data_IF_068416510382
#
_entry.id   IF_068416510382
#
_cell.length_a   1.000
_cell.length_b   1.000
_cell.length_c   1.000
_cell.angle_alpha   90.00
_cell.angle_beta   90.00
_cell.angle_gamma   90.00
#
_symmetry.space_group_name_H-M   'P 1'
#
loop_
_entity.id
_entity.type
_entity.pdbx_description
1 polymer ?
#
# COMPACT_ATOMS: atom_id res chain seq x y z
N UNK A 1 -1.91 15.65 3.77
CA UNK A 1 -1.25 17.20 4.60
C UNK A 1 -1.73 18.38 3.89
N UNK A 2 -2.44 18.22 2.44
CA UNK A 2 -3.35 19.13 1.73
C UNK A 2 -4.57 19.11 1.93
N UNK A 3 -5.09 17.93 2.71
CA UNK A 3 -6.68 17.49 2.30
C UNK A 3 -7.25 17.84 3.82
N UNK A 4 -5.87 18.47 4.90
CA UNK A 4 -5.93 18.87 6.37
C UNK A 4 -6.90 20.14 6.26
N UNK A 5 -6.27 21.23 5.38
CA UNK A 5 -6.29 22.69 5.79
C UNK A 5 -7.81 23.24 5.10
N UNK A 6 -8.40 22.61 4.38
CA UNK A 6 -9.74 22.68 3.71
C UNK A 6 -10.81 23.01 4.86
N UNK A 7 -10.86 22.21 5.60
CA UNK A 7 -11.82 22.15 6.68
C UNK A 7 -11.84 23.28 7.60
N UNK A 8 -11.02 24.10 7.29
CA UNK A 8 -10.72 25.46 8.71
C UNK A 8 -11.16 26.71 8.27
N UNK A 9 -11.42 27.11 6.97
CA UNK A 9 -11.93 27.99 6.39
C UNK A 9 -13.01 27.98 6.11
N UNK A 10 -13.75 27.63 6.09
CA UNK A 10 -15.33 27.76 5.73
C UNK A 10 -16.42 28.19 6.95
N UNK A 11 -15.38 28.20 8.53
CA UNK A 11 -16.44 28.24 9.68
C UNK A 11 -16.64 29.76 9.67
N UNK A 12 -15.27 30.44 9.19
CA UNK A 12 -14.80 32.16 9.68
C UNK A 12 -16.16 33.19 8.32
N UNK A 13 -16.21 33.03 7.23
CA UNK A 13 -17.15 33.91 6.34
C UNK A 13 -18.47 33.54 6.78
N UNK A 14 -18.90 32.82 7.68
CA UNK A 14 -20.85 33.02 7.72
C UNK A 14 -21.33 33.60 8.95
N UNK A 15 -20.08 34.38 9.36
CA UNK A 15 -20.85 35.70 11.09
C UNK A 15 -21.11 36.98 10.50
N UNK A 16 -21.09 37.48 8.96
CA UNK A 16 -21.08 38.51 8.94
C UNK A 16 -22.38 39.36 8.29
N UNK A 17 -23.52 38.63 7.79
CA UNK A 17 -24.63 39.02 7.06
C UNK A 17 -26.03 38.72 7.55
N UNK A 18 -26.43 38.96 8.67
CA UNK A 18 -27.89 39.20 9.31
C UNK A 18 -27.92 40.33 10.26
N UNK A 19 -27.85 41.41 9.92
CA UNK A 19 -28.66 42.53 10.83
C UNK A 19 -30.22 42.70 10.79
N UNK A 20 -30.86 42.66 11.84
CA UNK A 20 -31.61 43.98 12.50
C UNK A 20 -33.04 42.81 13.24
N UNK A 21 -33.14 43.26 14.12
CA UNK A 21 -34.19 43.54 15.49
C UNK A 21 -34.64 42.59 16.11
N UNK A 22 -34.68 42.17 17.34
CA UNK A 22 -35.43 41.48 18.44
C UNK A 22 -34.38 40.96 19.30
N UNK A 23 -34.45 41.69 20.15
CA UNK A 23 -34.19 41.28 22.03
C UNK A 23 -32.49 40.67 22.29
N UNK A 24 -32.28 42.09 22.88
CA UNK A 24 -31.33 42.42 23.43
C UNK A 24 -30.57 41.08 24.43
N UNK A 25 -31.77 40.45 24.85
CA UNK A 25 -31.52 39.52 25.89
C UNK A 25 -31.49 38.14 25.77
N UNK A 26 -31.43 37.39 24.54
CA UNK A 26 -30.96 36.03 23.90
C UNK A 26 -30.36 36.12 23.12
N UNK A 27 -29.59 37.35 22.48
CA UNK A 27 -28.21 37.29 22.20
C UNK A 27 -27.14 37.10 22.63
N UNK A 28 -26.52 37.54 23.89
CA UNK A 28 -25.64 37.38 24.56
C UNK A 28 -25.18 36.09 25.06
N UNK A 29 -26.04 34.70 25.29
CA UNK A 29 -26.13 33.55 25.41
C UNK A 29 -25.18 32.93 24.15
N UNK A 30 -26.01 32.47 23.26
CA UNK A 30 -25.52 32.53 22.07
C UNK A 30 -24.59 32.75 21.17
N UNK A 31 -24.17 34.13 21.76
CA UNK A 31 -22.55 34.76 21.03
C UNK A 31 -21.79 33.70 21.91
N UNK A 32 -21.53 33.56 23.57
CA UNK A 32 -20.41 33.11 24.50
C UNK A 32 -20.96 31.37 23.88
N UNK A 33 -21.97 30.84 23.39
CA UNK A 33 -21.77 29.72 22.90
C UNK A 33 -21.29 29.07 21.67
N UNK A 34 -21.22 30.01 21.01
CA UNK A 34 -20.32 30.39 19.82
C UNK A 34 -18.91 30.67 19.92
N UNK A 35 -18.53 31.48 20.82
CA UNK A 35 -17.11 31.74 21.03
C UNK A 35 -16.59 30.53 21.65
N UNK A 36 -17.30 30.07 22.34
CA UNK A 36 -16.65 28.55 23.09
C UNK A 36 -16.04 27.73 22.25
N UNK A 37 -17.49 27.40 21.40
CA UNK A 37 -17.15 26.24 19.97
C UNK A 37 -16.36 26.70 19.55
N UNK A 38 -15.87 28.00 19.08
CA UNK A 38 -14.45 28.59 17.94
C UNK A 38 -13.61 28.78 18.84
N UNK A 39 -13.14 28.49 19.91
CA UNK A 39 -12.22 28.56 20.66
C UNK A 39 -11.78 26.99 21.13
N UNK A 40 -13.09 26.51 21.04
CA UNK A 40 -12.93 24.79 21.33
C UNK A 40 -12.55 23.93 19.72
N UNK A 41 -12.77 24.49 19.25
CA UNK A 41 -12.42 24.45 17.17
C UNK A 41 -10.53 24.52 16.88
N UNK A 42 -10.27 26.11 17.54
CA UNK A 42 -8.90 26.59 17.61
C UNK A 42 -7.94 25.74 18.30
N UNK A 43 -8.23 24.89 19.48
CA UNK A 43 -7.85 24.49 20.44
C UNK A 43 -7.55 22.77 19.58
N UNK A 44 -8.36 22.31 18.86
CA UNK A 44 -8.50 21.15 18.15
C UNK A 44 -7.53 21.36 16.68
N UNK A 45 -7.54 22.71 15.89
CA UNK A 45 -6.76 22.67 15.07
C UNK A 45 -4.95 23.23 15.35
N UNK A 46 -4.87 23.45 16.78
CA UNK A 46 -3.58 23.20 17.73
C UNK A 46 -3.23 21.79 18.11
N UNK A 47 -3.93 20.92 17.69
CA UNK A 47 -3.70 19.33 18.32
C UNK A 47 -4.23 19.44 19.92
N UNK A 48 -4.44 20.13 20.40
CA UNK A 48 -4.61 20.03 21.82
C UNK A 48 -6.38 19.66 22.25
N UNK A 49 -6.59 18.67 22.38
CA UNK A 49 -7.85 17.78 22.24
C UNK A 49 -8.23 18.02 23.86
N UNK A 50 -7.03 18.03 24.99
CA UNK A 50 -7.78 18.65 26.25
C UNK A 50 -8.32 19.49 26.91
N UNK A 51 -7.28 20.67 25.94
CA UNK A 51 -7.93 22.02 26.04
C UNK A 51 -9.12 22.31 25.56
N UNK A 52 -9.89 21.18 23.92
CA UNK A 52 -10.45 22.04 23.17
C UNK A 52 -12.19 20.88 24.26
N UNK A 53 -11.50 19.75 24.92
CA UNK A 53 -12.52 19.38 26.18
C UNK A 53 -13.11 19.61 26.79
N UNK A 54 -11.93 20.25 27.50
CA UNK A 54 -12.26 21.23 28.80
C UNK A 54 -13.18 22.82 28.62
N UNK A 55 -13.15 23.22 27.39
CA UNK A 55 -13.78 24.49 27.23
C UNK A 55 -15.40 23.85 26.82
N UNK A 56 -15.42 22.87 26.32
CA UNK A 56 -16.74 22.18 25.85
C UNK A 56 -17.57 22.11 27.10
N UNK A 57 -16.34 21.02 27.84
CA UNK A 57 -17.52 20.56 29.28
C UNK A 57 -17.76 21.70 30.26
N UNK A 58 -17.03 23.01 30.25
CA UNK A 58 -17.25 24.05 30.93
C UNK A 58 -18.39 24.63 30.08
N UNK A 59 -18.52 25.13 28.73
CA UNK A 59 -19.41 25.02 28.17
C UNK A 59 -20.85 24.97 28.60
N UNK A 60 -20.64 23.25 28.52
CA UNK A 60 -22.17 22.55 28.46
C UNK A 60 -22.70 22.18 30.28
N UNK A 61 -21.50 22.77 31.05
CA UNK A 61 -22.22 22.90 32.46
C UNK A 61 -22.93 24.45 32.59
N UNK A 62 -22.47 25.17 31.81
CA UNK A 62 -23.30 26.42 31.50
C UNK A 62 -24.03 26.91 30.58
N UNK A 63 -24.25 26.13 29.46
CA UNK A 63 -25.36 25.70 28.74
C UNK A 63 -25.68 24.61 28.31
N UNK A 64 -26.66 23.99 29.37
CA UNK A 64 -26.40 22.22 28.93
C UNK A 64 -27.23 21.83 28.02
N UNK A 65 -28.61 22.70 27.68
CA UNK A 65 -28.94 22.12 25.69
C UNK A 65 -28.70 22.44 24.67
N UNK A 66 -27.60 23.19 24.76
CA UNK A 66 -27.06 24.12 23.37
C UNK A 66 -26.70 22.92 22.32
N UNK A 67 -27.06 22.78 21.54
CA UNK A 67 -27.00 21.82 20.60
C UNK A 67 -25.49 21.86 20.25
N UNK A 68 -24.88 23.06 19.56
CA UNK A 68 -23.65 23.68 19.19
C UNK A 68 -23.03 22.99 20.41
N UNK A 69 -22.58 22.81 21.00
CA UNK A 69 -21.92 22.33 22.13
C UNK A 69 -21.53 20.71 22.23
N UNK A 70 -22.74 20.16 21.90
CA UNK A 70 -23.39 18.60 22.05
C UNK A 70 -22.49 18.12 20.50
N UNK A 71 -22.77 18.92 19.58
CA UNK A 71 -21.76 18.66 18.21
C UNK A 71 -20.72 18.90 18.36
N UNK A 72 -19.96 19.64 18.59
CA UNK A 72 -18.47 19.93 18.85
C UNK A 72 -18.24 18.51 20.11
N UNK A 73 -18.36 18.47 21.32
CA UNK A 73 -17.89 17.27 21.97
C UNK A 73 -17.96 16.23 21.32
N UNK A 74 -19.20 15.86 20.19
CA UNK A 74 -19.05 14.71 19.28
C UNK A 74 -17.83 14.79 18.85
N UNK A 75 -17.68 15.95 17.62
CA UNK A 75 -16.35 15.69 17.12
C UNK A 75 -14.71 15.57 17.77
N UNK A 76 -15.15 16.16 18.99
CA UNK A 76 -13.83 15.98 19.69
C UNK A 76 -13.25 14.39 20.10
N UNK A 77 -14.86 13.46 20.40
CA UNK A 77 -15.18 12.43 20.38
C UNK A 77 -14.30 12.05 19.02
N UNK A 78 -14.28 12.11 18.00
CA UNK A 78 -13.85 11.85 16.67
C UNK A 78 -12.38 12.01 16.93
N UNK A 79 -11.89 12.82 17.23
CA UNK A 79 -10.62 12.99 17.09
C UNK A 79 -9.91 11.87 18.43
N UNK A 80 -10.40 11.95 19.12
CA UNK A 80 -9.80 10.99 20.43
C UNK A 80 -10.04 9.61 19.78
N UNK A 81 -10.82 9.13 18.63
CA UNK A 81 -11.02 7.74 18.22
C UNK A 81 -12.34 7.20 19.24
N UNK A 82 -13.13 8.25 19.77
CA UNK A 82 -14.26 7.70 20.53
C UNK A 82 -15.48 7.53 19.99
N UNK A 83 -15.45 6.84 18.35
CA UNK A 83 -16.51 7.14 17.81
C UNK A 83 -17.94 6.64 17.50
N UNK A 84 -17.80 5.30 19.35
CA UNK A 84 -19.59 5.37 19.22
C UNK A 84 -19.91 5.91 20.18
N UNK A 85 -19.10 6.64 21.36
CA UNK A 85 -19.86 7.93 22.01
C UNK A 85 -19.89 9.37 21.11
N UNK A 86 -19.59 9.74 19.89
CA UNK A 86 -20.10 10.27 18.96
C UNK A 86 -21.14 10.11 18.41
N UNK A 87 -21.31 9.15 18.12
CA UNK A 87 -22.61 8.69 17.36
C UNK A 87 -23.37 8.48 18.38
N UNK A 88 -23.12 8.09 19.20
CA UNK A 88 -24.28 8.30 20.36
C UNK A 88 -24.79 9.61 20.49
N UNK A 89 -23.87 10.01 20.66
CA UNK A 89 -24.46 11.86 21.34
C UNK A 89 -25.31 12.62 19.89
N UNK A 90 -24.95 12.06 19.15
CA UNK A 90 -25.57 12.85 17.53
C UNK A 90 -26.68 12.20 17.44
N UNK A 91 -27.00 10.94 17.57
CA UNK A 91 -28.58 10.00 17.07
C UNK A 91 -29.42 10.48 18.62
N UNK A 92 -28.72 10.97 19.81
CA UNK A 92 -29.88 11.12 20.97
C UNK A 92 -30.49 13.14 20.76
N UNK A 93 -29.21 13.73 19.63
CA UNK A 93 -29.71 15.21 19.23
C UNK A 93 -30.92 14.44 18.29
N UNK A 94 -30.71 14.27 17.10
CA UNK A 94 -31.71 13.38 16.11
C UNK A 94 -32.88 12.70 16.71
N UNK A 95 -33.29 12.07 17.77
CA UNK A 95 -34.16 11.81 18.23
C UNK A 95 -34.67 12.45 18.54
N UNK A 96 -34.17 13.80 19.40
CA UNK A 96 -35.01 14.90 19.97
C UNK A 96 -35.43 15.53 18.62
N UNK A 97 -34.86 15.69 17.86
CA UNK A 97 -35.00 16.76 16.77
C UNK A 97 -33.98 16.01 15.25
N UNK A 98 -35.36 15.51 14.46
CA UNK A 98 -34.96 14.79 13.62
C UNK A 98 -34.51 15.32 12.03
N UNK A 99 -35.17 16.82 12.34
CA UNK A 99 -34.57 17.93 11.02
C UNK A 99 -33.69 18.34 11.38
N UNK A 100 -32.84 17.69 12.42
CA UNK A 100 -31.75 18.78 12.83
C UNK A 100 -30.38 18.78 11.73
N UNK A 101 -30.17 19.96 11.19
CA UNK A 101 -29.54 20.16 9.55
C UNK A 101 -28.03 19.43 10.49
N UNK A 102 -27.67 20.24 11.47
CA UNK A 102 -26.02 20.12 12.01
C UNK A 102 -25.67 19.03 13.02
N UNK A 103 -26.60 18.55 13.06
CA UNK A 103 -26.78 17.18 13.63
C UNK A 103 -26.14 16.00 12.50
N UNK A 104 -27.51 16.25 11.75
CA UNK A 104 -27.13 14.95 10.34
C UNK A 104 -25.94 15.58 9.65
N UNK A 105 -25.54 16.76 9.34
CA UNK A 105 -24.16 16.97 8.73
C UNK A 105 -23.03 15.96 9.47
N UNK A 106 -23.07 16.17 10.83
CA UNK A 106 -22.01 15.53 11.73
C UNK A 106 -22.13 14.76 11.71
N UNK A 107 -23.07 13.67 11.93
CA UNK A 107 -22.99 12.13 11.61
C UNK A 107 -22.77 11.98 10.52
N UNK A 108 -22.99 12.14 9.44
CA UNK A 108 -22.62 11.89 7.84
C UNK A 108 -21.37 12.14 7.79
N UNK A 109 -20.68 13.03 8.57
CA UNK A 109 -19.29 13.11 8.63
C UNK A 109 -18.37 12.02 9.39
N UNK A 110 -18.96 11.78 10.47
CA UNK A 110 -18.35 10.41 11.37
C UNK A 110 -18.76 9.01 10.30
N UNK A 111 -19.63 9.27 10.13
CA UNK A 111 -19.70 7.83 9.46
C UNK A 111 -18.29 8.02 8.03
N UNK A 112 -18.59 8.88 7.58
CA UNK A 112 -17.22 9.07 6.04
C UNK A 112 -15.94 8.91 6.65
N UNK A 113 -15.50 9.42 8.22
CA UNK A 113 -14.20 9.12 8.69
C UNK A 113 -14.07 7.70 9.14
N UNK A 114 -14.87 6.77 9.34
CA UNK A 114 -15.65 5.44 9.56
C UNK A 114 -15.59 4.73 8.29
N UNK A 115 -15.16 5.25 7.08
CA UNK A 115 -15.53 4.09 5.92
C UNK A 115 -17.02 3.98 5.49
N UNK A 116 -17.60 3.69 6.61
CA UNK A 116 -19.20 3.67 6.46
C UNK A 116 -19.78 4.70 5.07
N UNK A 117 -19.44 4.91 3.89
CA UNK A 117 -19.90 5.46 2.91
C UNK A 117 -21.33 5.08 2.45
N UNK A 118 -21.79 4.19 2.82
CA UNK A 118 -22.77 3.62 2.29
C UNK A 118 -24.13 4.85 3.65
N UNK A 119 -23.74 4.93 4.74
CA UNK A 119 -24.42 5.50 5.49
C UNK A 119 -24.20 7.06 5.49
N UNK A 120 -22.83 7.20 5.30
CA UNK A 120 -22.79 8.56 5.20
C UNK A 120 -23.15 9.46 4.06
N UNK A 121 -23.48 8.99 2.83
CA UNK A 121 -23.84 9.16 1.43
C UNK A 121 -25.46 9.17 1.67
N UNK A 122 -26.13 8.83 2.19
CA UNK A 122 -27.16 8.81 2.99
C UNK A 122 -27.80 9.89 3.67
N UNK A 123 -27.22 10.23 4.71
CA UNK A 123 -27.56 10.99 5.56
C UNK A 123 -27.24 12.64 4.56
N UNK A 124 -25.88 12.38 3.62
CA UNK A 124 -25.93 13.78 2.54
C UNK A 124 -26.44 14.31 1.74
N UNK A 125 -27.40 13.08 1.10
CA UNK A 125 -28.43 12.91 0.13
C UNK A 125 -29.80 13.92 0.97
N UNK A 126 -30.17 12.79 2.61
CA UNK A 126 -31.43 13.54 2.65
C UNK A 126 -31.48 14.97 3.52
N UNK A 127 -29.94 15.70 3.49
CA UNK A 127 -29.61 16.97 3.87
C UNK A 127 -30.00 17.71 2.25
N UNK A 128 -29.83 17.05 0.76
CA UNK A 128 -29.67 18.25 -0.01
C UNK A 128 -31.40 17.93 -0.36
N UNK A 129 -31.92 16.43 -0.11
CA UNK A 129 -33.35 16.37 0.12
C UNK A 129 -34.09 17.58 0.40
N UNK A 130 -33.84 17.76 1.57
CA UNK A 130 -33.80 18.85 2.53
C UNK A 130 -34.46 20.34 1.90
N UNK A 131 -32.99 20.66 1.30
CA UNK A 131 -32.70 21.80 1.08
C UNK A 131 -31.18 21.79 0.08
N UNK A 132 -31.38 21.85 -1.51
CA UNK A 132 -30.54 21.76 -2.58
C UNK A 132 -29.21 22.14 -2.53
N UNK A 133 -29.71 23.91 -1.85
CA UNK A 133 -28.86 24.71 -1.99
C UNK A 133 -27.75 24.24 -0.98
N UNK A 134 -27.64 23.34 0.30
CA UNK A 134 -26.62 22.94 1.21
C UNK A 134 -25.16 22.53 0.38
N UNK A 135 -24.73 23.84 0.36
CA UNK A 135 -23.32 23.77 0.03
C UNK A 135 -22.42 22.55 0.94
N UNK A 136 -22.67 22.85 2.05
CA UNK A 136 -21.81 21.69 2.71
C UNK A 136 -22.19 20.29 3.27
N UNK A 137 -23.22 19.90 2.30
CA UNK A 137 -24.06 18.54 2.20
C UNK A 137 -23.17 18.61 1.06
N UNK A 138 -23.21 18.97 0.48
CA UNK A 138 -22.62 19.08 -1.42
C UNK A 138 -21.32 18.42 -1.26
N UNK A 139 -20.87 19.05 -0.48
CA UNK A 139 -19.01 19.17 -0.64
C UNK A 139 -19.18 17.89 0.33
N UNK A 140 -19.81 17.49 0.92
CA UNK A 140 -19.80 16.61 2.33
C UNK A 140 -19.67 14.99 0.82
N UNK A 141 -20.81 15.29 0.47
CA UNK A 141 -21.41 14.14 -0.31
C UNK A 141 -20.07 13.74 -2.02
N UNK A 142 -19.71 14.82 -2.32
CA UNK A 142 -18.35 14.78 -3.37
C UNK A 142 -17.42 14.02 -2.90
N UNK A 143 -16.49 14.62 -1.58
CA UNK A 143 -15.83 13.90 -0.73
C UNK A 143 -15.82 12.84 -0.21
N UNK A 144 -17.29 12.31 0.06
CA UNK A 144 -17.40 10.72 0.49
C UNK A 144 -17.30 9.99 -1.01
N UNK A 145 -17.93 10.31 -1.72
CA UNK A 145 -17.93 9.78 -3.17
C UNK A 145 -16.40 9.70 -3.63
N UNK A 146 -15.45 10.40 -3.25
CA UNK A 146 -13.58 10.42 -3.94
C UNK A 146 -13.56 9.46 -2.87
N UNK A 147 -13.51 9.29 -1.71
CA UNK A 147 -13.29 8.64 -0.83
C UNK A 147 -13.16 6.97 -1.01
N UNK A 148 -14.38 6.73 -1.40
CA UNK A 148 -15.02 5.66 -1.57
C UNK A 148 -14.16 5.21 -2.99
N UNK A 149 -14.05 5.89 -3.80
CA UNK A 149 -13.33 5.39 -4.85
C UNK A 149 -14.39 5.72 -6.35
N UNK A 150 -15.61 5.87 -6.19
CA UNK A 150 -16.56 6.27 -6.91
C UNK A 150 -16.69 7.64 -7.64
N UNK A 151 -15.82 7.81 -8.78
CA UNK A 151 -15.24 9.20 -9.46
C UNK A 151 -16.01 9.70 -10.50
N UNK A 152 -17.28 8.59 -10.87
CA UNK A 152 -18.09 8.69 -11.95
C UNK A 152 -19.51 9.87 -11.01
N UNK A 153 -19.70 9.16 -9.78
CA UNK A 153 -20.94 9.51 -8.60
C UNK A 153 -20.26 11.01 -8.38
N UNK A 154 -18.98 10.72 -7.99
CA UNK A 154 -18.74 11.97 -7.60
C UNK A 154 -18.60 13.29 -8.62
N UNK A 155 -18.30 13.20 -9.75
CA UNK A 155 -18.26 13.53 -11.17
C UNK A 155 -19.89 14.66 -11.18
N UNK A 156 -21.02 13.29 -11.21
CA UNK A 156 -22.50 13.65 -10.91
C UNK A 156 -22.71 14.52 -10.40
N UNK A 157 -22.41 14.52 -8.72
CA UNK A 157 -22.54 15.19 -7.68
C UNK A 157 -21.79 16.46 -7.72
N UNK A 158 -20.81 16.60 -8.17
CA UNK A 158 -20.22 17.85 -8.17
C UNK A 158 -20.79 18.36 -9.30
N UNK A 159 -20.83 18.21 -10.76
CA UNK A 159 -21.76 19.29 -11.57
C UNK A 159 -23.33 19.74 -11.17
N UNK A 160 -23.44 18.95 -10.26
CA UNK A 160 -24.96 19.17 -9.75
C UNK A 160 -24.37 20.80 -8.70
N UNK A 161 -23.74 19.97 -7.89
CA UNK A 161 -23.16 20.78 -6.85
C UNK A 161 -22.57 22.21 -7.18
N UNK A 162 -21.95 22.52 -8.38
CA UNK A 162 -21.13 23.71 -9.36
C UNK A 162 -22.50 24.64 -9.99
N UNK A 163 -23.74 23.97 -10.56
CA UNK A 163 -24.44 24.57 -10.77
C UNK A 163 -25.14 25.17 -10.14
N UNK A 164 -25.26 24.99 -8.79
CA UNK A 164 -25.58 25.89 -7.30
C UNK A 164 -25.04 26.78 -7.00
N UNK A 165 -23.70 26.17 -6.79
CA UNK A 165 -22.61 26.88 -6.30
C UNK A 165 -21.43 27.37 -6.90
N UNK A 166 -21.60 28.48 -8.01
CA UNK A 166 -20.38 28.39 -9.05
C UNK A 166 -18.92 28.65 -8.74
N UNK A 167 -19.40 29.51 -7.79
CA UNK A 167 -18.31 30.45 -6.97
C UNK A 167 -17.19 29.57 -5.42
N UNK A 168 -18.09 28.99 -5.49
CA UNK A 168 -17.45 27.78 -4.57
C UNK A 168 -15.78 27.33 -4.80
N UNK A 169 -15.04 27.65 -3.96
CA UNK A 169 -13.57 27.28 -3.54
C UNK A 169 -13.29 26.15 -3.64
N UNK A 170 -13.69 25.52 -3.16
CA UNK A 170 -13.87 24.22 -2.79
C UNK A 170 -14.14 23.39 -3.56
N UNK A 171 -15.09 23.62 -4.28
CA UNK A 171 -16.02 22.63 -5.49
C UNK A 171 -15.21 22.32 -6.71
N UNK A 172 -14.81 23.78 -6.94
CA UNK A 172 -13.63 24.07 -8.12
C UNK A 172 -12.54 23.08 -7.87
N UNK A 173 -11.86 23.08 -6.77
CA UNK A 173 -10.07 22.67 -6.60
C UNK A 173 -11.06 21.40 -6.35
N UNK A 174 -12.22 20.67 -6.37
CA UNK A 174 -12.45 18.89 -6.52
C UNK A 174 -12.78 18.64 -8.10
N UNK A 175 -13.15 19.59 -8.73
CA UNK A 175 -13.59 19.90 -10.46
C UNK A 175 -12.15 20.03 -10.93
N UNK A 176 -11.19 20.60 -10.55
CA UNK A 176 -9.83 20.46 -11.10
C UNK A 176 -8.76 19.23 -10.65
N UNK A 177 -9.50 18.17 -9.45
CA UNK A 177 -8.79 18.10 -9.24
C UNK A 177 -9.32 16.05 -9.87
N UNK A 178 -10.68 16.14 -10.36
CA UNK A 178 -11.53 15.57 -10.83
C UNK A 178 -11.27 15.32 -12.61
N UNK A 179 -10.45 16.60 -13.17
CA UNK A 179 -10.15 16.93 -14.13
C UNK A 179 -9.15 16.48 -14.83
N UNK A 180 -8.21 16.60 -14.04
CA UNK A 180 -6.70 15.38 -13.67
C UNK A 180 -6.63 13.96 -13.88
N UNK A 181 -7.93 13.52 -13.51
CA UNK A 181 -8.32 12.00 -13.33
C UNK A 181 -8.71 11.77 -14.34
N UNK A 182 -8.86 11.17 -15.57
CA UNK A 182 -9.62 10.22 -16.67
C UNK A 182 -10.80 10.39 -16.49
N UNK A 183 -12.36 10.71 -16.84
CA UNK A 183 -13.30 10.28 -16.68
C UNK A 183 -13.91 8.91 -16.62
N UNK A 184 -12.73 8.07 -16.87
CA UNK A 184 -13.51 6.49 -16.95
C UNK A 184 -12.71 5.64 -15.87
N UNK A 185 -13.68 5.76 -14.38
CA UNK A 185 -14.39 4.48 -14.05
C UNK A 185 -15.24 4.51 -14.21
N UNK A 186 -16.09 3.90 -15.14
CA UNK A 186 -16.63 3.39 -15.67
C UNK A 186 -16.10 2.15 -15.47
N UNK A 187 -16.65 1.14 -14.37
CA UNK A 187 -16.63 -0.40 -14.41
C UNK A 187 -15.19 -0.47 -14.58
N UNK A 188 -13.82 -0.90 -13.38
CA UNK A 188 -13.02 -1.11 -13.39
C UNK A 188 -12.31 -2.02 -15.00
N UNK A 189 -12.20 -0.99 -15.48
CA UNK A 189 -11.82 -1.25 -17.11
C UNK A 189 -10.68 -2.53 -17.18
N UNK A 190 -11.19 -3.82 -17.17
CA UNK A 190 -10.33 -4.86 -16.97
C UNK A 190 -9.02 -4.34 -17.52
N UNK A 191 -8.15 -3.76 -16.66
CA UNK A 191 -6.62 -3.60 -17.42
C UNK A 191 -6.01 -4.84 -18.16
N UNK A 192 -6.17 -4.87 -19.00
CA UNK A 192 -5.32 -6.06 -19.67
C UNK A 192 -3.52 -5.54 -19.69
N UNK A 193 -2.78 -6.32 -18.85
CA UNK A 193 -1.36 -5.92 -19.44
C UNK A 193 -0.76 -6.79 -20.05
N UNK A 194 -0.14 -7.39 -20.75
CA UNK A 194 1.16 -7.93 -21.80
C UNK A 194 2.57 -7.51 -21.48
N UNK A 195 3.10 -8.16 -20.89
CA UNK A 195 4.19 -8.11 -20.31
C UNK A 195 5.51 -9.19 -20.70
N UNK A 196 6.44 -8.57 -21.53
CA UNK A 196 7.85 -9.50 -21.46
C UNK A 196 9.17 -8.88 -20.49
N UNK A 197 9.35 -10.24 -20.16
CA UNK A 197 10.65 -9.86 -18.92
C UNK A 197 11.88 -10.86 -19.53
N UNK A 198 13.07 -9.74 -19.42
CA UNK A 198 14.53 -10.79 -20.05
C UNK A 198 14.91 -10.42 -19.00
N UNK A 199 15.84 -11.65 -18.21
CA UNK A 199 16.86 -11.62 -17.24
C UNK A 199 17.90 -12.30 -17.78
N UNK A 200 19.36 -11.67 -17.36
CA UNK A 200 20.25 -11.89 -17.45
C UNK A 200 20.95 -11.94 -16.20
N UNK A 201 21.98 -13.75 -15.71
CA UNK A 201 22.72 -13.69 -14.86
C UNK A 201 24.33 -14.38 -14.65
N UNK A 202 25.69 -13.48 -14.13
CA UNK A 202 25.93 -14.49 -14.55
C UNK A 202 27.03 -14.40 -12.90
N UNK A 203 27.64 -15.52 -12.71
CA UNK A 203 28.55 -15.47 -11.60
C UNK A 203 30.08 -15.72 -12.22
N UNK A 204 31.24 -16.29 -10.94
CA UNK A 204 32.36 -16.21 -10.65
C UNK A 204 32.72 -17.87 -10.88
N UNK A 205 31.37 -18.51 -11.11
CA UNK A 205 31.99 -20.68 -10.84
C UNK A 205 31.73 -20.64 -12.56
N UNK A 206 31.19 -19.48 -13.47
CA UNK A 206 31.32 -19.45 -14.93
C UNK A 206 29.81 -20.15 -15.25
N UNK A 207 28.65 -20.24 -14.23
CA UNK A 207 27.33 -20.08 -14.40
C UNK A 207 26.82 -18.81 -15.10
N UNK A 208 25.92 -18.80 -16.37
CA UNK A 208 24.84 -17.79 -16.94
C UNK A 208 23.28 -18.56 -16.87
N UNK A 209 22.70 -17.50 -17.14
CA UNK A 209 21.59 -17.88 -17.73
C UNK A 209 20.82 -16.60 -17.93
N UNK A 210 19.69 -17.33 -19.11
CA UNK A 210 18.98 -15.95 -19.90
C UNK A 210 17.60 -16.69 -19.21
N UNK A 211 16.98 -15.83 -18.58
CA UNK A 211 15.48 -16.28 -18.44
C UNK A 211 14.67 -15.46 -18.90
N UNK A 212 13.85 -15.88 -19.71
CA UNK A 212 12.31 -14.87 -20.48
C UNK A 212 11.46 -15.08 -19.80
N UNK A 213 10.55 -14.36 -20.33
CA UNK A 213 9.10 -14.55 -19.22
C UNK A 213 7.79 -13.51 -20.00
N UNK A 214 7.05 -14.29 -20.40
CA UNK A 214 6.01 -13.81 -21.39
C UNK A 214 4.93 -13.77 -20.33
N UNK A 215 3.92 -12.74 -20.11
CA UNK A 215 3.14 -13.05 -19.52
C UNK A 215 1.99 -12.15 -19.97
N UNK A 216 0.37 -12.41 -19.27
CA UNK A 216 -0.83 -11.93 -19.38
C UNK A 216 -1.19 -11.71 -18.33
N UNK A 217 -1.86 -10.13 -17.88
CA UNK A 217 -2.43 -10.08 -16.56
C UNK A 217 -3.98 -9.96 -17.01
N UNK A 218 -5.18 -10.02 -16.23
CA UNK A 218 -6.63 -9.81 -16.93
C UNK A 218 -6.97 -9.16 -14.97
N UNK A 219 -7.01 -7.92 -15.02
CA UNK A 219 -8.42 -7.31 -14.12
C UNK A 219 -9.84 -8.36 -14.50
N UNK A 220 -10.34 -9.25 -14.23
CA UNK A 220 -11.32 -9.61 -14.35
C UNK A 220 -12.35 -9.15 -14.13
N UNK A 221 -12.77 -8.50 -12.60
CA UNK A 221 -13.70 -8.04 -11.58
C UNK A 221 -12.52 -7.45 -10.62
N UNK A 222 -13.48 -6.03 -10.07
CA UNK A 222 -12.73 -5.42 -8.66
C UNK A 222 -11.65 -6.10 -7.86
N UNK A 223 -12.27 -7.54 -7.59
CA UNK A 223 -11.66 -8.45 -6.74
C UNK A 223 -11.17 -9.38 -7.21
N UNK A 224 -11.25 -9.78 -8.32
CA UNK A 224 -10.27 -10.93 -9.19
C UNK A 224 -9.22 -10.53 -10.29
N UNK A 225 -8.17 -10.56 -9.93
CA UNK A 225 -6.79 -10.91 -10.74
C UNK A 225 -6.62 -11.93 -10.97
N UNK A 226 -6.16 -12.27 -12.31
CA UNK A 226 -5.69 -13.61 -13.33
C UNK A 226 -4.29 -13.35 -14.01
N UNK A 227 -3.20 -14.15 -13.81
CA UNK A 227 -2.26 -14.28 -14.70
C UNK A 227 -2.09 -15.52 -15.37
N UNK A 228 -1.50 -15.37 -16.58
CA UNK A 228 -0.90 -16.34 -16.75
C UNK A 228 0.41 -16.31 -17.71
N UNK A 229 1.42 -17.11 -17.39
CA UNK A 229 2.69 -17.02 -17.83
C UNK A 229 3.40 -17.77 -18.26
N UNK A 230 4.03 -18.05 -19.16
CA UNK A 230 5.01 -18.97 -19.62
C UNK A 230 6.37 -17.96 -19.66
N UNK A 231 7.43 -18.91 -19.12
CA UNK A 231 9.22 -19.30 -18.69
C UNK A 231 9.96 -19.92 -19.38
N UNK A 232 10.70 -19.31 -20.29
CA UNK A 232 12.37 -19.91 -20.59
C UNK A 232 13.22 -19.69 -19.60
N UNK A 233 13.71 -20.60 -19.05
CA UNK A 233 15.41 -20.45 -18.30
C UNK A 233 16.01 -21.29 -19.31
N UNK A 234 17.00 -20.97 -19.78
CA UNK A 234 18.45 -21.45 -20.57
C UNK A 234 20.02 -21.51 -19.48
N UNK A 235 20.31 -22.12 -19.54
CA UNK A 235 21.55 -22.22 -18.76
C UNK A 235 22.59 -22.85 -19.32
N UNK A 236 23.72 -22.41 -19.00
CA UNK A 236 25.03 -22.78 -19.13
C UNK A 236 26.12 -22.59 -18.74
N UNK A 237 27.10 -23.09 -18.44
CA UNK A 237 28.44 -22.89 -17.94
C UNK A 237 29.59 -22.77 -18.78
N UNK A 238 30.89 -22.34 -18.61
CA UNK A 238 31.62 -22.33 -19.83
C UNK A 238 32.37 -23.52 -19.61
N UNK A 239 31.92 -23.66 -21.09
CA UNK A 239 32.85 -25.22 -21.70
C UNK A 239 31.69 -26.27 -21.99
N UNK A 240 30.15 -25.67 -21.50
CA UNK A 240 29.20 -26.90 -21.59
C UNK A 240 28.17 -26.38 -22.55
N UNK A 241 26.94 -27.56 -22.71
CA UNK A 241 25.92 -27.27 -24.16
C UNK A 241 24.46 -26.59 -23.10
N UNK A 242 24.32 -25.58 -23.88
CA UNK A 242 23.22 -25.18 -23.09
C UNK A 242 22.01 -25.77 -22.79
N UNK A 243 21.50 -25.36 -21.81
CA UNK A 243 20.40 -26.55 -20.95
C UNK A 243 19.36 -25.61 -20.80
N UNK A 244 17.84 -25.78 -21.37
CA UNK A 244 17.09 -25.11 -21.19
C UNK A 244 15.47 -25.76 -20.78
N UNK A 245 14.91 -24.97 -19.25
CA UNK A 245 13.59 -25.40 -18.80
C UNK A 245 12.53 -24.39 -19.19
N UNK A 246 11.53 -25.27 -18.80
CA UNK A 246 10.28 -24.19 -19.66
C UNK A 246 8.97 -24.59 -18.64
N UNK A 247 8.69 -23.57 -17.92
CA UNK A 247 7.74 -23.65 -17.50
C UNK A 247 6.48 -22.68 -17.27
N UNK A 248 5.12 -23.03 -16.85
CA UNK A 248 4.26 -22.22 -17.31
C UNK A 248 3.03 -22.16 -16.20
N UNK A 249 2.31 -20.96 -16.05
CA UNK A 249 1.44 -21.22 -14.62
C UNK A 249 0.37 -20.23 -14.90
N UNK A 250 -0.95 -20.33 -14.24
CA UNK A 250 -2.19 -19.48 -14.44
C UNK A 250 -1.98 -19.49 -12.43
N UNK A 251 -2.17 -17.67 -12.76
CA UNK A 251 -2.33 -17.37 -11.16
C UNK A 251 -3.52 -16.81 -11.17
N UNK A 252 -4.35 -16.98 -9.64
CA UNK A 252 -5.51 -16.35 -9.28
C UNK A 252 -5.37 -15.75 -7.90
N UNK A 253 -5.99 -14.19 -7.98
CA UNK A 253 -5.71 -13.45 -6.51
C UNK A 253 -7.25 -12.89 -6.31
N UNK A 254 -7.65 -13.39 -5.76
CA UNK A 254 -10.03 -12.90 -5.33
C UNK A 254 -9.42 -12.27 -3.61
N UNK A 255 -9.88 -10.88 -4.05
CA UNK A 255 -10.00 -10.10 -2.70
C UNK A 255 -11.43 -10.04 -2.01
N UNK A 256 -11.60 -11.01 -1.16
CA UNK A 256 -12.82 -11.26 -0.30
C UNK A 256 -13.25 -10.45 0.59
N UNK A 257 -12.24 -9.20 1.02
CA UNK A 257 -12.85 -7.96 1.68
C UNK A 257 -12.02 -6.91 1.01
N UNK A 258 -12.43 -5.83 2.21
CA UNK A 258 -11.05 -4.73 2.05
C UNK A 258 -9.32 -5.25 3.06
N UNK A 259 -9.64 -6.73 4.24
CA UNK A 259 -8.36 -6.77 4.75
C UNK A 259 -8.02 -8.14 4.05
N UNK A 260 -8.58 -8.99 3.49
CA UNK A 260 -8.40 -10.40 3.29
C UNK A 260 -8.48 -10.62 1.77
N UNK A 261 -7.03 -11.34 1.35
CA UNK A 261 -7.34 -11.99 -0.10
C UNK A 261 -6.95 -13.02 0.02
N UNK A 262 -7.14 -14.16 -0.98
CA UNK A 262 -6.46 -15.47 -1.17
C UNK A 262 -5.76 -15.04 -2.53
N UNK A 263 -4.45 -16.05 -2.53
CA UNK A 263 -3.77 -15.64 -4.25
C UNK A 263 -3.46 -17.63 -4.17
N UNK A 264 -3.69 -18.10 -5.53
CA UNK A 264 -3.36 -19.17 -5.83
C UNK A 264 -2.89 -19.00 -7.09
N UNK A 265 -1.71 -20.06 -7.33
CA UNK A 265 -1.75 -20.72 -8.53
C UNK A 265 -1.25 -22.07 -8.67
N UNK A 266 -1.39 -22.59 -10.25
CA UNK A 266 -1.05 -24.04 -10.75
C UNK A 266 -0.05 -23.81 -12.15
N UNK A 267 0.66 -24.30 -12.02
CA UNK A 267 1.41 -24.62 -13.01
C UNK A 267 2.34 -26.03 -13.92
N UNK A 268 3.56 -25.83 -14.28
CA UNK A 268 3.83 -27.37 -14.93
C UNK A 268 5.49 -26.27 -15.34
N UNK A 269 6.50 -27.68 -14.94
CA UNK A 269 7.92 -26.98 -15.50
C UNK A 269 7.87 -28.80 -15.95
N UNK A 270 8.93 -28.40 -17.13
CA UNK A 270 9.60 -29.16 -18.24
C UNK A 270 11.29 -28.99 -17.45
N UNK A 271 11.44 -30.33 -17.29
CA UNK A 271 13.37 -30.41 -17.10
C UNK A 271 13.85 -30.73 -18.30
N UNK A 272 15.21 -30.77 -18.47
CA UNK A 272 15.95 -31.25 -19.69
C UNK A 272 15.80 -32.57 -20.33
N UNK A 273 15.65 -33.75 -18.95
CA UNK A 273 15.25 -35.28 -19.23
C UNK A 273 14.19 -35.52 -19.46
N UNK A 274 13.04 -34.42 -20.15
CA UNK A 274 11.84 -34.19 -20.72
C UNK A 274 10.62 -34.27 -19.70
N UNK A 275 11.00 -34.83 -18.25
CA UNK A 275 10.48 -34.80 -17.68
C UNK A 275 9.29 -33.79 -17.07
N UNK A 276 8.41 -33.94 -16.56
CA UNK A 276 7.42 -32.79 -16.08
C UNK A 276 6.76 -32.57 -14.81
N UNK A 277 6.91 -31.93 -14.00
CA UNK A 277 6.18 -31.79 -12.48
C UNK A 277 5.28 -30.63 -12.52
N UNK A 278 4.04 -31.14 -11.64
CA UNK A 278 2.88 -30.05 -11.20
C UNK A 278 3.53 -29.42 -10.11
N UNK A 279 3.91 -27.62 -10.38
CA UNK A 279 3.81 -26.68 -9.40
C UNK A 279 2.65 -26.13 -9.00
N UNK A 280 2.65 -25.44 -7.89
CA UNK A 280 1.39 -25.04 -7.08
C UNK A 280 2.05 -24.05 -6.21
N UNK A 281 0.60 -22.69 -6.07
CA UNK A 281 1.22 -22.23 -4.47
C UNK A 281 -0.55 -21.59 -4.13
N UNK A 282 -0.49 -21.63 -2.60
CA UNK A 282 -1.39 -21.02 -2.43
C UNK A 282 -1.40 -20.12 -0.82
N UNK A 283 -1.59 -18.72 -0.96
CA UNK A 283 -1.60 -18.11 -0.24
C UNK A 283 -2.40 -17.09 0.02
N UNK A 284 -2.56 -17.12 2.06
CA UNK A 284 -3.39 -15.99 2.47
C UNK A 284 -2.61 -14.61 2.43
N UNK A 285 -3.42 -13.34 2.35
CA UNK A 285 -2.86 -12.51 2.20
C UNK A 285 -4.22 -11.19 3.49
N UNK A 286 -3.78 -10.77 4.50
CA UNK A 286 -3.86 -10.09 5.34
C UNK A 286 -3.84 -8.88 5.70
N UNK A 287 -4.46 -7.71 5.45
CA UNK A 287 -4.10 -6.42 5.38
C UNK A 287 -5.09 -5.56 6.62
N UNK A 288 -4.39 -6.30 7.88
CA UNK A 288 -5.54 -5.44 8.71
C UNK A 288 -5.11 -4.06 8.92
N UNK A 289 -4.49 -3.40 8.29
CA UNK A 289 -4.24 -1.55 8.31
C UNK A 289 -3.74 -1.40 6.57
N UNK A 290 -3.72 -0.24 6.80
CA UNK A 290 -3.21 0.17 5.32
C UNK A 290 -1.85 0.16 5.63
N UNK A 291 -0.85 0.30 6.65
CA UNK A 291 0.56 0.32 6.98
C UNK A 291 1.28 -1.37 7.19
N UNK A 292 -0.07 -2.55 7.47
CA UNK A 292 0.66 -3.51 7.94
C UNK A 292 -0.22 -4.42 6.69
N UNK A 293 0.80 -5.43 6.15
CA UNK A 293 0.75 -6.60 5.83
C UNK A 293 0.79 -7.58 6.25
N UNK A 294 0.31 -9.26 6.32
CA UNK A 294 0.74 -10.14 6.41
C UNK A 294 0.40 -11.25 5.38
N UNK A 295 1.24 -12.08 5.18
CA UNK A 295 1.10 -12.87 4.30
C UNK A 295 1.87 -14.26 4.71
N UNK A 296 0.95 -15.59 4.16
CA UNK A 296 1.31 -16.93 4.05
C UNK A 296 1.02 -18.53 3.70
N UNK A 297 1.56 -19.10 2.89
CA UNK A 297 1.23 -19.79 2.30
C UNK A 297 1.86 -21.59 2.50
N UNK A 298 1.90 -21.92 1.55
CA UNK A 298 2.26 -22.79 1.02
C UNK A 298 2.88 -23.29 -0.55
N UNK A 299 3.97 -23.40 -0.60
CA UNK A 299 4.31 -23.09 -2.26
C UNK A 299 4.88 -24.68 -2.92
N UNK A 300 5.12 -25.22 -4.34
CA UNK A 300 6.02 -25.93 -4.90
C UNK A 300 6.66 -25.37 -6.07
N UNK A 301 7.90 -25.29 -6.53
CA UNK A 301 8.47 -24.67 -7.52
C UNK A 301 9.98 -25.34 -7.60
N UNK A 302 10.05 -24.93 -8.88
CA UNK A 302 11.49 -25.53 -9.57
C UNK A 302 12.83 -24.42 -8.77
N UNK A 303 14.20 -25.11 -8.21
CA UNK A 303 14.87 -24.82 -8.21
C UNK A 303 16.18 -25.36 -9.61
N UNK A 304 16.53 -23.77 -10.40
CA UNK A 304 17.32 -24.02 -11.13
C UNK A 304 18.47 -22.62 -11.27
N UNK A 305 18.95 -22.15 -9.96
CA UNK A 305 19.90 -21.29 -9.53
C UNK A 305 21.35 -21.48 -10.70
N UNK A 306 21.76 -22.79 -11.14
CA UNK A 306 22.86 -22.57 -11.84
C UNK A 306 23.04 -23.79 -13.13
N UNK A 307 23.39 -24.25 -13.94
CA UNK A 307 23.77 -25.27 -15.09
C UNK A 307 23.79 -26.60 -14.14
N UNK A 308 24.50 -26.65 -13.06
CA UNK A 308 24.90 -27.81 -12.17
C UNK A 308 23.73 -28.65 -11.79
N UNK A 309 22.67 -26.93 -10.82
CA UNK A 309 21.58 -27.78 -10.31
C UNK A 309 20.55 -28.84 -11.42
N UNK A 310 20.63 -28.26 -12.84
CA UNK A 310 19.47 -29.03 -13.75
C UNK A 310 19.73 -30.43 -14.12
N UNK A 311 20.84 -31.30 -13.75
CA UNK A 311 21.27 -32.47 -13.49
C UNK A 311 19.93 -33.07 -12.30
N UNK A 312 19.67 -32.44 -11.32
CA UNK A 312 18.91 -33.22 -10.18
C UNK A 312 17.49 -32.30 -10.39
N UNK A 313 16.99 -32.10 -11.56
CA UNK A 313 15.70 -31.62 -11.54
C UNK A 313 14.80 -31.62 -9.96
N UNK A 314 15.82 -30.49 -9.73
CA UNK A 314 15.40 -29.94 -7.90
C UNK A 314 13.66 -29.39 -7.82
N UNK A 315 13.36 -29.59 -6.75
CA UNK A 315 11.90 -28.86 -7.02
C UNK A 315 12.11 -28.69 -4.99
N UNK A 316 11.14 -27.52 -4.75
CA UNK A 316 11.60 -27.26 -3.54
C UNK A 316 9.90 -27.02 -3.09
N UNK A 317 9.45 -27.66 -2.33
CA UNK A 317 7.81 -27.20 -1.31
C UNK A 317 7.99 -27.29 0.00
N UNK A 318 7.44 -26.15 0.24
CA UNK A 318 6.80 -25.85 1.76
C UNK A 318 6.26 -24.33 2.29
N UNK A 319 6.44 -24.24 3.66
CA UNK A 319 5.46 -23.03 3.74
C UNK A 319 6.17 -22.01 3.91
N UNK A 320 5.56 -20.57 3.76
CA UNK A 320 6.29 -19.46 3.45
C UNK A 320 5.15 -18.07 4.63
N UNK A 321 6.07 -17.90 5.25
CA UNK A 321 5.24 -16.08 6.14
C UNK A 321 5.97 -14.74 5.70
N UNK A 322 5.78 -13.69 5.48
CA UNK A 322 5.99 -12.67 5.85
C UNK A 322 5.19 -11.64 6.46
N UNK A 323 6.01 -10.66 7.12
CA UNK A 323 5.47 -9.37 7.72
C UNK A 323 5.99 -8.21 7.37
N UNK A 324 5.17 -7.33 6.20
CA UNK A 324 5.48 -5.72 6.08
C UNK A 324 4.60 -5.13 6.82
N UNK A 325 5.35 -3.73 7.58
CA UNK A 325 5.12 -3.03 7.75
C UNK A 325 5.76 -1.48 7.41
N UNK A 326 4.91 -0.80 7.29
CA UNK A 326 5.13 0.23 6.30
C UNK A 326 4.54 1.89 7.09
N UNK A 327 4.89 1.83 8.26
CA UNK A 327 4.51 3.47 8.71
C UNK A 327 5.12 4.47 8.60
N UNK A 328 4.72 5.47 7.90
CA UNK A 328 5.16 6.81 7.19
C UNK A 328 6.63 6.36 6.93
N UNK A 329 7.66 6.61 6.81
CA UNK A 329 8.59 6.64 5.80
C UNK A 329 9.93 5.81 6.30
N UNK A 330 9.02 4.61 7.66
CA UNK A 330 9.99 3.44 7.68
C UNK A 330 8.94 1.87 6.82
N UNK A 331 10.54 1.13 6.58
CA UNK A 331 9.91 -0.44 5.89
C UNK A 331 10.25 -1.16 6.69
N UNK A 332 9.68 -2.30 7.24
CA UNK A 332 10.38 -3.15 7.91
C UNK A 332 9.81 -4.54 7.73
N UNK A 333 10.63 -5.72 6.72
CA UNK A 333 10.38 -6.45 6.55
C UNK A 333 10.64 -7.93 7.18
N UNK A 334 9.51 -8.81 7.63
CA UNK A 334 10.26 -9.97 8.31
C UNK A 334 9.37 -11.13 7.54
N UNK A 335 10.47 -11.78 6.78
CA UNK A 335 9.98 -13.36 6.37
C UNK A 335 10.74 -14.58 6.73
N UNK A 336 9.77 -15.71 6.97
CA UNK A 336 10.21 -17.24 7.52
C UNK A 336 9.58 -17.85 6.56
N UNK A 337 10.66 -18.92 5.62
CA UNK A 337 10.35 -19.97 4.99
C UNK A 337 10.80 -20.96 5.63
N UNK A 338 9.98 -22.70 5.53
CA UNK A 338 10.36 -23.63 5.62
C UNK A 338 10.37 -24.49 4.13
N UNK A 339 11.34 -25.22 3.38
CA UNK A 339 11.55 -25.98 2.60
C UNK A 339 12.12 -27.47 2.50
N UNK A 340 11.19 -28.34 1.95
CA UNK A 340 11.56 -29.25 1.70
C UNK A 340 12.09 -29.51 0.01
N UNK A 341 13.06 -30.14 -0.09
CA UNK A 341 13.52 -30.13 -1.63
C UNK A 341 13.63 -32.14 -1.46
N UNK A 342 13.55 -32.10 -3.22
CA UNK A 342 13.31 -33.13 -3.74
C UNK A 342 14.44 -34.39 -3.55
N UNK A 343 15.87 -33.72 -3.03
CA UNK A 343 16.55 -34.47 -3.13
C UNK A 343 17.18 -35.14 -1.27
N UNK A 344 16.31 -34.55 -0.68
CA UNK A 344 16.13 -34.71 1.08
C UNK A 344 16.78 -33.88 1.82
N UNK A 345 16.86 -33.02 1.04
CA UNK A 345 17.55 -31.63 2.16
C UNK A 345 16.00 -31.30 2.49
N UNK A 346 16.36 -30.10 3.46
CA UNK A 346 15.84 -29.31 4.26
C UNK A 346 16.48 -27.75 4.05
N UNK A 347 15.51 -26.62 4.13
CA UNK A 347 15.99 -24.98 4.37
C UNK A 347 15.09 -24.63 5.43
N UNK A 348 15.84 -24.11 6.15
CA UNK A 348 14.89 -22.64 7.02
C UNK A 348 15.86 -21.18 6.63
N UNK A 349 15.21 -20.48 6.08
CA UNK A 349 15.39 -18.98 5.70
C UNK A 349 14.68 -17.83 6.72
N UNK A 350 15.38 -17.38 7.29
CA UNK A 350 15.07 -15.93 8.12
C UNK A 350 14.98 -14.91 7.33
N UNK A 351 14.03 -13.87 7.12
CA UNK A 351 14.89 -12.08 6.36
C UNK A 351 14.68 -11.59 7.42
N UNK A 352 14.74 -10.68 8.24
CA UNK A 352 14.45 -9.47 8.67
C UNK A 352 15.21 -7.83 8.11
N UNK A 353 14.65 -7.44 7.45
CA UNK A 353 14.77 -5.89 6.78
C UNK A 353 14.26 -4.65 7.60
N UNK A 354 15.12 -3.96 7.90
CA UNK A 354 13.83 -2.81 8.13
C UNK A 354 15.04 -1.24 7.65
N UNK A 355 14.23 -0.24 6.96
CA UNK A 355 14.53 0.58 5.70
C UNK A 355 13.92 1.73 6.72
N UNK A 356 14.58 3.53 6.47
CA UNK A 356 14.16 4.22 6.78
C UNK A 356 14.32 5.34 5.90
N UNK A 357 13.71 5.76 5.23
CA UNK A 357 13.60 7.06 4.14
C UNK A 357 13.48 8.55 4.85
N UNK A 358 14.59 9.36 4.49
CA UNK A 358 14.18 10.85 4.67
C UNK A 358 13.87 11.35 3.70
N UNK A 359 12.68 11.77 3.25
CA UNK A 359 12.02 12.53 1.74
C UNK A 359 12.88 13.75 1.97
N UNK A 360 13.39 14.53 1.02
CA UNK A 360 12.71 15.92 0.67
C UNK A 360 12.53 16.44 -0.59
N UNK A 361 12.46 17.96 -1.04
CA UNK A 361 11.98 18.35 -2.11
C UNK A 361 10.56 18.11 -2.90
N UNK A 362 9.81 18.11 -1.84
CA UNK A 362 8.19 17.61 -2.21
C UNK A 362 8.09 16.23 -2.45
N UNK A 363 8.53 15.14 -1.46
CA UNK A 363 9.05 14.04 -2.33
C UNK A 363 9.64 13.31 -3.26
N UNK A 364 10.18 14.09 -4.19
CA UNK A 364 10.84 13.35 -5.72
C UNK A 364 12.07 13.09 -4.53
N UNK A 365 12.49 13.31 -3.94
CA UNK A 365 14.33 12.35 -3.80
C UNK A 365 13.87 11.91 -1.96
N UNK A 366 14.48 10.75 -1.65
CA UNK A 366 14.86 10.58 -0.34
C UNK A 366 15.96 9.80 -0.13
N UNK A 367 16.65 9.89 0.61
CA UNK A 367 18.20 9.63 1.67
C UNK A 367 17.42 7.62 1.86
N UNK A 368 18.11 7.17 2.22
CA UNK A 368 17.61 5.62 2.81
C UNK A 368 18.88 5.08 4.04
N UNK A 369 18.51 4.86 5.12
CA UNK A 369 19.24 4.02 5.52
C UNK A 369 18.76 3.11 6.46
N UNK A 370 19.29 1.42 6.75
CA UNK A 370 18.81 0.31 7.34
C UNK A 370 19.29 -0.53 7.50
N UNK A 371 18.91 -1.52 8.18
CA UNK A 371 19.75 -3.06 8.16
C UNK A 371 18.85 -4.34 7.91
N UNK A 372 19.58 -5.06 7.63
CA UNK A 372 18.79 -6.14 6.89
C UNK A 372 20.02 -7.74 7.92
N UNK A 373 18.98 -8.47 8.31
CA UNK A 373 19.93 -9.72 8.76
C UNK A 373 19.20 -10.85 7.84
N UNK A 374 19.77 -11.81 7.58
CA UNK A 374 19.84 -12.88 6.73
C UNK A 374 20.06 -14.10 7.98
N UNK A 375 19.40 -15.24 8.06
CA UNK A 375 19.84 -16.47 8.48
C UNK A 375 19.19 -17.63 7.30
N UNK A 376 19.75 -18.75 7.40
CA UNK A 376 19.85 -20.16 6.14
C UNK A 376 20.72 -20.93 6.54
N UNK A 377 19.26 -22.10 7.05
CA UNK A 377 19.87 -23.35 7.84
C UNK A 377 19.42 -24.44 6.65
N UNK A 378 20.40 -25.12 6.29
CA UNK A 378 19.98 -26.67 5.58
C UNK A 378 20.46 -27.50 6.18
N UNK A 379 20.02 -28.70 6.09
CA UNK A 379 20.02 -29.90 7.16
C UNK A 379 21.56 -30.94 6.78
N UNK A 380 21.54 -30.61 5.18
CA UNK A 380 22.51 -31.36 4.51
C UNK A 380 23.32 -30.38 3.69
N UNK A 381 24.49 -30.21 3.55
CA UNK A 381 25.27 -29.39 2.51
C UNK A 381 25.73 -30.13 1.37
N UNK A 382 24.97 -30.06 0.32
CA UNK A 382 25.01 -30.83 -0.96
C UNK A 382 25.23 -29.91 -2.01
N UNK A 383 26.49 -30.81 -2.65
CA UNK A 383 26.49 -30.03 -4.14
C UNK A 383 25.99 -30.58 -5.17
N UNK A 384 24.64 -29.67 -5.32
CA UNK A 384 23.59 -30.44 -6.13
C UNK A 384 23.58 -28.96 -7.05
N UNK A 385 24.37 -27.96 -7.21
CA UNK A 385 24.38 -26.98 -7.61
C UNK A 385 23.59 -25.63 -7.34
N UNK A 386 23.21 -25.74 -6.04
CA UNK A 386 22.63 -24.89 -4.79
C UNK A 386 22.82 -24.03 -4.12
N UNK A 387 23.29 -22.95 -3.26
CA UNK A 387 24.02 -22.52 -2.28
C UNK A 387 23.04 -23.59 -0.78
N UNK A 388 23.51 -24.40 0.18
CA UNK A 388 23.03 -25.17 0.85
C UNK A 388 23.98 -25.15 1.95
N UNK A 389 24.20 -24.10 2.63
CA UNK A 389 25.41 -23.94 3.78
C UNK A 389 24.43 -24.73 5.03
N UNK A 390 24.97 -25.30 5.75
CA UNK A 390 24.42 -26.21 7.33
C UNK A 390 24.18 -24.83 8.51
N UNK A 391 24.81 -24.04 7.84
CA UNK A 391 24.49 -22.55 8.56
C UNK A 391 25.16 -20.79 8.00
N UNK A 392 24.28 -20.03 7.06
CA UNK A 392 24.66 -18.68 7.16
C UNK A 392 23.69 -17.77 8.02
N UNK A 393 24.70 -16.74 8.62
CA UNK A 393 23.73 -15.70 8.80
C UNK A 393 24.90 -14.33 7.91
N UNK A 394 23.75 -13.52 8.00
CA UNK A 394 24.48 -12.17 7.58
C UNK A 394 24.14 -11.04 7.79
N UNK A 395 25.01 -9.96 8.62
CA UNK A 395 24.59 -8.70 9.17
C UNK A 395 24.82 -7.58 8.54
N UNK A 396 24.20 -6.95 7.47
CA UNK A 396 24.26 -5.65 6.58
C UNK A 396 23.81 -4.38 7.46
N UNK A 397 24.32 -3.65 6.70
CA UNK A 397 24.00 -2.65 7.21
C UNK A 397 23.61 -1.51 5.72
N UNK A 398 22.20 -1.15 5.20
CA UNK A 398 21.92 -0.50 4.46
C UNK A 398 22.41 0.78 4.18
N UNK A 399 22.03 1.47 2.86
CA UNK A 399 22.27 2.56 2.65
C UNK A 399 21.62 3.02 1.06
N UNK A 400 20.26 4.16 0.82
CA UNK A 400 19.89 3.99 -0.44
C UNK A 400 19.52 5.12 -0.98
N UNK A 401 19.08 5.58 -1.95
CA UNK A 401 18.91 6.62 -2.46
C UNK A 401 17.38 6.26 -3.78
N UNK A 402 16.77 7.26 -3.32
CA UNK A 402 15.28 7.16 -4.41
C UNK A 402 14.68 8.27 -4.62
N UNK A 403 14.34 8.41 -5.91
CA UNK A 403 14.16 9.62 -7.21
C UNK A 403 12.62 9.31 -7.83
N UNK A 404 11.92 10.55 -7.84
CA UNK A 404 10.68 10.14 -8.46
C UNK A 404 11.07 11.99 -9.31
N UNK A 405 10.77 11.73 -11.19
CA UNK A 405 10.36 12.91 -11.49
C UNK A 405 9.20 13.07 -12.53
N UNK A 406 8.59 13.08 -11.37
CA UNK A 406 6.99 13.59 -12.41
C UNK A 406 6.55 12.40 -12.48
N UNK A 407 5.50 12.32 -13.28
CA UNK A 407 4.83 10.84 -13.24
C UNK A 407 4.95 9.61 -14.34
N UNK A 408 6.57 9.98 -14.74
CA UNK A 408 7.47 9.50 -15.82
C UNK A 408 8.70 8.16 -15.30
N UNK A 409 9.01 8.48 -13.99
CA UNK A 409 10.23 7.80 -14.04
C UNK A 409 10.16 7.58 -12.23
N UNK A 410 10.65 6.59 -12.53
CA UNK A 410 11.08 6.10 -10.35
C UNK A 410 12.18 5.71 -10.45
N UNK A 411 13.29 6.14 -9.76
CA UNK A 411 14.89 5.52 -9.27
C UNK A 411 14.72 4.98 -8.07
N UNK A 412 15.63 4.04 -7.73
CA UNK A 412 15.86 3.22 -6.33
C UNK A 412 17.49 2.55 -6.25
N UNK A 413 18.19 3.48 -5.75
CA UNK A 413 19.66 2.18 -5.79
C UNK A 413 19.75 2.04 -4.08
N UNK A 414 19.94 0.86 -3.66
CA UNK A 414 20.11 0.75 -2.75
C UNK A 414 21.19 -0.71 -2.36
N UNK A 415 22.43 0.00 -1.80
CA UNK A 415 23.72 -0.94 -1.31
C UNK A 415 23.26 -1.12 -0.18
N UNK A 416 24.17 -2.37 0.19
CA UNK A 416 24.50 -3.41 1.35
C UNK A 416 25.68 -3.83 1.71
N UNK A 417 26.44 -3.38 2.97
CA UNK A 417 27.48 -3.86 3.12
C UNK A 417 27.60 -3.98 4.51
N UNK A 418 28.28 -5.25 4.67
CA UNK A 418 28.51 -5.80 6.23
C UNK A 418 29.75 -7.29 6.23
N UNK A 419 28.80 -7.68 7.19
CA UNK A 419 29.68 -8.96 7.61
C UNK A 419 28.53 -10.32 7.42
N UNK A 420 29.09 -11.47 7.01
CA UNK A 420 28.65 -12.77 6.68
C UNK A 420 29.59 -14.10 7.37
N UNK A 421 28.86 -14.68 7.64
CA UNK A 421 29.28 -15.98 8.66
C UNK A 421 28.69 -17.37 8.21
N UNK A 422 29.66 -18.24 6.95
CA UNK A 422 29.38 -19.71 7.42
C UNK A 422 29.93 -20.55 8.08
N UNK A 423 29.55 -21.75 8.71
CA UNK A 423 29.65 -22.22 9.68
C UNK A 423 31.12 -23.04 9.72
N UNK A 424 31.60 -23.09 8.56
CA UNK A 424 33.10 -23.93 7.97
C UNK A 424 33.60 -23.14 8.21
N UNK A 425 33.68 -21.34 8.75
CA UNK A 425 34.62 -20.53 8.83
C UNK A 425 34.19 -20.07 10.01
N UNK A 426 35.55 -19.82 10.71
CA UNK A 426 35.86 -19.42 11.87
C UNK A 426 35.20 -18.10 12.17
N UNK A 427 35.85 -17.16 11.24
CA UNK A 427 35.67 -15.38 11.01
C UNK A 427 33.99 -15.23 10.33
N UNK A 428 33.91 -13.82 10.30
CA UNK A 428 33.11 -13.23 9.43
C UNK A 428 33.47 -12.90 8.28
N UNK A 429 33.20 -12.83 7.08
CA UNK A 429 33.66 -11.98 6.13
C UNK A 429 33.33 -11.17 5.49
N UNK A 430 33.59 -10.50 4.18
CA UNK A 430 32.69 -9.16 3.87
C UNK A 430 31.84 -9.61 3.25
N UNK A 431 30.34 -9.45 2.79
CA UNK A 431 29.39 -9.34 2.29
C UNK A 431 29.29 -7.80 1.73
N UNK A 432 28.51 -7.73 0.79
CA UNK A 432 28.01 -6.73 0.14
C UNK A 432 27.15 -7.17 -1.10
N UNK A 433 26.06 -5.97 -1.38
CA UNK A 433 25.03 -6.03 -2.29
C UNK A 433 24.85 -4.49 -2.84
N UNK A 434 24.62 -4.56 -3.94
CA UNK A 434 23.65 -3.42 -4.79
C UNK A 434 23.00 -3.57 -5.70
N UNK A 435 21.87 -3.17 -5.70
CA UNK A 435 20.24 -3.19 -6.12
C UNK A 435 20.10 -1.66 -6.92
N UNK A 436 19.65 -1.90 -8.12
CA UNK A 436 19.90 -0.46 -9.00
C UNK A 436 18.22 -1.08 -9.29
N UNK A 437 16.67 0.15 -8.89
CA UNK A 437 15.52 -0.16 -10.16
C UNK A 437 15.24 1.18 -10.47
N UNK A 438 14.90 1.06 -12.39
CA UNK A 438 14.28 1.98 -12.47
C UNK A 438 13.15 1.61 -13.44
N UNK A 439 12.27 2.39 -12.87
CA UNK A 439 10.77 2.37 -13.82
C UNK A 439 10.64 3.40 -14.70
N UNK A 440 10.11 3.18 -15.78
CA UNK A 440 9.62 4.82 -16.75
C UNK A 440 8.59 3.64 -17.20
N UNK A 441 7.34 5.11 -16.88
CA UNK A 441 5.99 5.18 -17.90
C UNK A 441 5.59 5.89 -18.85
N UNK A 442 5.28 5.63 -20.14
CA UNK A 442 4.76 6.47 -21.27
C UNK A 442 3.83 5.90 -21.88
N UNK A 443 2.64 6.76 -21.28
CA UNK A 443 1.32 6.09 -21.39
C UNK A 443 0.85 5.11 -21.02
N UNK A 444 0.38 3.89 -21.95
CA UNK A 444 0.31 2.64 -22.14
C UNK A 444 1.52 1.82 -22.00
N UNK A 445 2.74 2.10 -21.78
CA UNK A 445 3.77 1.61 -21.73
C UNK A 445 4.56 1.32 -19.95
N UNK A 446 4.99 0.56 -19.83
CA UNK A 446 6.00 0.61 -18.96
C UNK A 446 7.18 -0.45 -18.99
N UNK A 447 8.09 0.68 -19.04
CA UNK A 447 9.39 -0.50 -18.71
C UNK A 447 10.11 -0.15 -17.64
N UNK A 448 10.88 -1.27 -16.76
CA UNK A 448 11.52 -1.38 -15.86
C UNK A 448 12.89 -2.07 -16.05
N UNK A 449 14.06 -1.70 -15.25
CA UNK A 449 15.25 -1.75 -15.87
C UNK A 449 16.16 -1.95 -14.91
N UNK A 450 16.33 -3.03 -14.14
CA UNK A 450 16.70 -3.59 -12.80
C UNK A 450 18.24 -4.01 -12.95
N UNK A 451 19.15 -3.78 -11.97
CA UNK A 451 20.45 -4.39 -11.73
C UNK A 451 20.45 -4.84 -10.12
N UNK A 452 21.25 -5.82 -10.53
CA UNK A 452 21.73 -6.45 -9.03
C UNK A 452 23.15 -7.33 -9.01
N UNK A 453 23.66 -6.41 -7.79
CA UNK A 453 25.28 -7.18 -7.65
C UNK A 453 25.11 -8.12 -6.29
N UNK A 454 25.78 -9.46 -6.23
CA UNK A 454 26.10 -9.59 -5.03
C UNK A 454 27.40 -10.00 -4.75
N UNK A 455 28.10 -9.94 -3.94
CA UNK A 455 29.85 -10.20 -3.32
C UNK A 455 29.33 -10.93 -1.78
N UNK A 456 29.45 -12.32 -1.92
CA UNK A 456 29.14 -13.44 -0.71
C UNK A 456 30.35 -14.16 -1.12
N UNK A 457 30.40 -14.97 0.41
CA UNK A 457 31.46 -16.15 0.58
C UNK A 457 29.99 -17.47 0.70
N UNK A 458 31.06 -18.24 -0.47
CA UNK A 458 31.00 -20.13 0.09
C UNK A 458 31.95 -20.67 0.06
N UNK A 459 31.70 -21.68 0.25
CA UNK A 459 32.18 -22.84 0.57
C UNK A 459 33.65 -22.94 -0.47
N UNK A 460 33.59 -23.01 -1.82
CA UNK A 460 34.64 -22.60 -2.60
C UNK A 460 35.02 -21.36 -2.61
N UNK A 461 35.05 -20.62 -1.72
CA UNK A 461 35.80 -19.16 -1.98
C UNK A 461 34.94 -17.70 -2.10
N UNK A 462 35.16 -16.85 -2.51
CA UNK A 462 34.85 -15.35 -3.15
C UNK A 462 33.80 -16.04 -4.00
N UNK A 463 32.42 -15.58 -3.74
CA UNK A 463 31.49 -15.77 -5.08
C UNK A 463 30.73 -14.15 -5.79
N UNK A 464 30.76 -13.97 -6.38
CA UNK A 464 30.17 -12.47 -6.96
C UNK A 464 29.21 -13.10 -8.32
N UNK A 465 28.31 -11.97 -8.00
CA UNK A 465 27.13 -12.38 -9.20
C UNK A 465 26.47 -11.41 -9.87
N UNK A 466 25.93 -11.28 -10.67
CA UNK A 466 25.60 -10.16 -11.33
C UNK A 466 24.14 -10.49 -11.99
N UNK A 467 22.99 -9.76 -12.04
CA UNK A 467 21.98 -9.55 -12.97
C UNK A 467 21.31 -8.49 -13.21
N UNK A 468 20.80 -8.85 -14.58
CA UNK A 468 20.38 -7.30 -14.90
C UNK A 468 18.68 -7.83 -15.76
N UNK A 469 17.88 -7.42 -15.34
CA UNK A 469 16.60 -7.46 -15.92
C UNK A 469 16.10 -6.42 -16.72
N UNK A 470 14.98 -6.64 -17.58
CA UNK A 470 14.22 -5.46 -18.32
C UNK A 470 13.11 -6.26 -18.43
N UNK A 471 11.70 -5.52 -18.13
CA UNK A 471 10.70 -5.83 -18.32
C UNK A 471 9.67 -5.05 -18.92
N UNK A 472 9.42 -5.16 -19.61
CA UNK A 472 8.48 -4.27 -20.69
C UNK A 472 6.88 -5.00 -21.07
N UNK A 473 6.03 -3.89 -20.22
CA UNK A 473 4.68 -3.96 -20.33
C UNK A 473 3.79 -3.03 -20.95
N UNK A 474 2.95 -3.41 -21.36
CA UNK A 474 1.90 -2.40 -22.37
C UNK A 474 0.56 -2.88 -21.65
N UNK A 475 0.07 -1.55 -21.29
CA UNK A 475 -1.94 -1.51 -20.54
C UNK A 475 -2.54 -1.42 -22.11
N UNK A 476 -3.61 -1.91 -22.03
CA UNK A 476 -4.93 -1.94 -23.02
C UNK A 476 -6.62 -1.98 -22.34
#
# INVERSE_FOLDING_TARGET
MFLRRITALAIVVLVQLHGKTGSCAAEEPRQQVLQIVAQSQQALDQHDEAKALSLIKEGLVRFPDQEELKIQLARIYVEQKHDRQAIGLLNSLLLANPSDRDAKLALAQVYGYRENYAQSDRLYRELLEANADDEAASLGLVHNLLLEGNAVAARQALQQALVRHPTSLELLQFNDYLAEKPATETKPRAVHRVQNTESFFADTSGNRSVYSAQGVNYQLTRNFFSRVRVEETSLWKTGTITETLLSGAAEGRYRLNKYLAVRSSVGAVRFIDDSSRVLYAGDLELSPRRDLQLSGGFSRYPIAPTFDSTAFNLLAEGWHSRVDYHPRNLTVSVSLSLAHYNDGNHAEREWVEGLRWFPWHDNQFALGGGYAFRHIHFTKDLNHGYFSPNQYRSHLGAAGFRMRLGKHYRGEFLGYGGAELLEDFADYSPAGELLVRNDFFFGHWDLAADYSYYHLIQTTGAFRANAATITLGYKF
#
